data_IF_983205794690
#
_entry.id   IF_983205794690
#
_cell.length_a   1.000
_cell.length_b   1.000
_cell.length_c   1.000
_cell.angle_alpha   90.00
_cell.angle_beta   90.00
_cell.angle_gamma   90.00
#
_symmetry.space_group_name_H-M   'P 1'
#
loop_
_entity.id
_entity.type
_entity.pdbx_description
1 polymer ?
#
# COMPACT_ATOMS: atom_id res chain seq x y z
N UNK A 1 60.53 -54.73 9.94
CA UNK A 1 59.76 -53.04 10.58
C UNK A 1 58.94 -52.80 8.98
N UNK A 2 57.96 -53.23 8.33
CA UNK A 2 57.38 -52.31 7.58
C UNK A 2 55.94 -53.19 7.61
N UNK A 3 54.84 -51.98 8.27
CA UNK A 3 53.44 -52.28 8.43
C UNK A 3 52.96 -51.04 9.38
N UNK A 4 52.98 -50.02 9.66
CA UNK A 4 52.59 -49.07 10.38
C UNK A 4 52.61 -47.68 9.20
N UNK A 5 52.70 -47.65 7.88
CA UNK A 5 52.67 -46.68 7.10
C UNK A 5 51.35 -46.63 6.66
N UNK A 6 50.55 -48.13 5.95
CA UNK A 6 49.92 -48.31 5.25
C UNK A 6 48.02 -47.65 5.78
N UNK A 7 47.90 -47.74 7.15
CA UNK A 7 46.72 -47.38 7.90
C UNK A 7 46.55 -46.18 8.10
N UNK A 8 47.59 -45.33 8.05
CA UNK A 8 47.51 -43.88 8.30
C UNK A 8 47.06 -42.94 7.27
N UNK A 9 47.10 -44.08 5.63
CA UNK A 9 46.62 -43.56 4.44
C UNK A 9 45.21 -43.47 4.25
N UNK A 10 44.34 -44.68 5.11
CA UNK A 10 43.09 -44.77 4.99
C UNK A 10 42.42 -44.34 6.07
N UNK A 11 43.25 -43.49 7.02
CA UNK A 11 42.33 -42.90 7.91
C UNK A 11 41.70 -41.36 7.29
N UNK A 12 42.24 -41.00 6.34
CA UNK A 12 41.95 -39.82 5.86
C UNK A 12 41.64 -39.79 4.38
N UNK A 13 40.66 -40.43 4.27
CA UNK A 13 39.49 -41.10 3.04
C UNK A 13 38.35 -40.97 3.57
N UNK A 14 37.89 -40.36 4.66
CA UNK A 14 36.43 -39.88 5.08
C UNK A 14 36.47 -38.85 5.49
N UNK A 15 37.02 -37.46 4.70
CA UNK A 15 36.15 -36.50 4.88
C UNK A 15 34.44 -36.63 4.21
N UNK A 16 33.86 -36.43 5.14
CA UNK A 16 32.81 -36.04 5.21
C UNK A 16 31.77 -34.92 4.06
N UNK A 17 31.60 -35.85 3.07
CA UNK A 17 31.15 -35.47 1.72
C UNK A 17 29.51 -34.79 1.85
N UNK A 18 29.10 -34.77 3.54
CA UNK A 18 27.64 -34.41 3.65
C UNK A 18 27.56 -32.75 4.22
N UNK A 19 28.70 -32.31 4.38
CA UNK A 19 28.75 -30.96 4.88
C UNK A 19 28.76 -29.63 3.94
N UNK A 20 29.76 -29.66 3.14
CA UNK A 20 29.12 -29.21 2.17
C UNK A 20 27.82 -29.09 0.89
N UNK A 21 27.33 -30.49 1.23
CA UNK A 21 25.94 -30.58 0.05
C UNK A 21 24.88 -29.58 1.37
N UNK A 22 25.47 -29.31 2.75
CA UNK A 22 24.36 -28.88 3.38
C UNK A 22 24.15 -27.39 3.53
N UNK A 23 25.68 -27.15 2.94
CA UNK A 23 25.99 -25.31 2.84
C UNK A 23 25.39 -25.05 1.78
N UNK A 24 25.72 -25.79 0.41
CA UNK A 24 25.35 -25.28 -1.36
C UNK A 24 23.52 -25.57 -1.12
N UNK A 25 22.80 -26.42 -0.45
CA UNK A 25 21.51 -26.42 -0.04
C UNK A 25 20.94 -25.38 1.05
N UNK A 26 21.70 -25.13 1.96
CA UNK A 26 21.51 -23.75 2.59
C UNK A 26 22.03 -22.52 2.14
N UNK A 27 22.47 -22.36 1.02
CA UNK A 27 22.69 -21.23 0.34
C UNK A 27 21.52 -20.85 -0.68
N UNK A 28 21.19 -22.25 -0.99
CA UNK A 28 20.30 -21.93 -2.55
C UNK A 28 18.58 -21.30 -1.90
N UNK A 29 18.91 -22.35 -0.82
CA UNK A 29 16.90 -21.98 -0.01
C UNK A 29 16.98 -20.26 0.84
N UNK A 30 18.16 -19.93 1.07
CA UNK A 30 18.32 -18.30 1.50
C UNK A 30 17.87 -17.70 0.27
N UNK A 31 18.50 -18.06 -0.59
CA UNK A 31 18.55 -17.24 -1.92
C UNK A 31 17.03 -17.35 -3.00
N UNK A 32 16.33 -18.57 -3.07
CA UNK A 32 15.19 -18.72 -3.58
C UNK A 32 14.18 -17.88 -2.17
N UNK A 33 14.39 -18.25 -1.00
CA UNK A 33 13.60 -17.25 0.07
C UNK A 33 13.50 -15.49 -0.27
N UNK A 34 14.62 -14.97 -0.59
CA UNK A 34 15.17 -13.76 -0.36
C UNK A 34 14.55 -13.62 -1.68
N UNK A 35 14.69 -14.19 -3.07
CA UNK A 35 13.91 -13.32 -4.54
C UNK A 35 12.62 -13.77 -4.34
N UNK A 36 11.75 -14.40 -3.87
CA UNK A 36 10.37 -14.48 -3.47
C UNK A 36 9.67 -13.60 -2.79
N UNK A 37 10.66 -12.94 -1.69
CA UNK A 37 10.25 -12.17 -0.89
C UNK A 37 10.26 -10.63 -2.01
N UNK A 38 11.54 -10.48 -2.39
CA UNK A 38 11.58 -9.49 -3.22
C UNK A 38 10.50 -9.28 -4.28
N UNK A 39 10.14 -10.66 -4.78
CA UNK A 39 8.75 -10.45 -6.14
C UNK A 39 7.48 -10.17 -5.40
N UNK A 40 7.08 -10.60 -4.36
CA UNK A 40 5.94 -10.21 -3.36
C UNK A 40 5.69 -8.58 -2.93
N UNK A 41 7.26 -8.06 -2.48
CA UNK A 41 7.27 -6.69 -2.37
C UNK A 41 7.50 -6.10 -3.17
N UNK A 42 7.54 -6.87 -4.70
CA UNK A 42 7.33 -5.45 -6.05
C UNK A 42 5.74 -5.32 -6.36
N UNK A 43 5.21 -6.90 -6.25
CA UNK A 43 3.41 -7.01 -6.65
C UNK A 43 2.95 -5.92 -5.29
N UNK A 44 3.42 -6.06 -3.85
CA UNK A 44 2.30 -5.40 -3.31
C UNK A 44 2.84 -3.69 -3.63
N UNK A 45 4.01 -3.76 -3.91
CA UNK A 45 4.22 -2.07 -4.41
C UNK A 45 3.35 -1.40 -5.78
N UNK A 46 3.38 -2.22 -6.72
CA UNK A 46 2.59 -2.20 -7.69
C UNK A 46 1.16 -1.92 -7.72
N UNK A 47 0.71 -3.07 -6.45
CA UNK A 47 -0.72 -3.12 -6.33
C UNK A 47 -1.01 -1.66 -5.64
N UNK A 48 0.01 -0.94 -4.79
CA UNK A 48 0.13 0.23 -3.96
C UNK A 48 -0.30 1.47 -5.08
N UNK A 49 0.41 1.66 -5.89
CA UNK A 49 0.76 2.29 -6.95
C UNK A 49 -0.72 2.41 -7.74
N UNK A 50 -1.04 1.57 -8.30
CA UNK A 50 -2.17 1.27 -9.13
C UNK A 50 -3.73 1.98 -8.14
N UNK A 51 -3.63 1.45 -6.51
CA UNK A 51 -4.46 2.35 -5.93
C UNK A 51 -4.31 3.69 -5.63
N UNK A 52 -3.18 3.82 -5.69
CA UNK A 52 -3.22 5.76 -5.38
C UNK A 52 -3.80 6.46 -6.54
N UNK A 53 -2.90 5.68 -7.83
CA UNK A 53 -3.29 6.34 -8.98
C UNK A 53 -5.19 6.30 -9.57
N UNK A 54 -5.44 4.98 -9.45
CA UNK A 54 -6.95 5.25 -9.40
C UNK A 54 -7.68 6.37 -8.29
N UNK A 55 -7.38 6.25 -7.20
CA UNK A 55 -7.97 6.84 -6.27
C UNK A 55 -7.54 8.01 -6.43
N UNK A 56 -6.39 8.91 -6.48
CA UNK A 56 -6.82 9.97 -7.40
C UNK A 56 -7.03 10.82 -7.89
N UNK A 57 -7.57 10.13 -9.70
CA UNK A 57 -8.10 10.19 -10.65
C UNK A 57 -9.68 10.01 -10.38
N UNK A 58 -10.03 9.13 -9.47
CA UNK A 58 -11.33 9.45 -8.88
C UNK A 58 -11.72 10.69 -8.07
N UNK A 59 -11.06 10.55 -7.40
CA UNK A 59 -10.66 12.05 -6.48
C UNK A 59 -11.37 12.82 -6.68
N UNK A 60 -10.64 13.50 -8.00
CA UNK A 60 -10.25 14.92 -8.94
C UNK A 60 -11.81 14.45 -9.56
N UNK A 61 -12.24 13.52 -10.55
CA UNK A 61 -13.24 13.29 -10.91
C UNK A 61 -14.34 14.02 -10.45
N UNK A 62 -14.33 13.09 -8.97
CA UNK A 62 -15.58 13.62 -8.14
C UNK A 62 -15.66 15.20 -7.40
N UNK A 63 -14.39 15.72 -7.11
CA UNK A 63 -14.42 17.20 -6.80
C UNK A 63 -14.82 17.92 -8.11
N UNK A 64 -14.01 18.06 -9.01
CA UNK A 64 -14.61 18.48 -9.99
C UNK A 64 -16.54 18.07 -10.94
N UNK A 65 -16.99 17.65 -10.50
CA UNK A 65 -18.19 16.98 -10.94
C UNK A 65 -19.03 17.70 -9.92
N UNK A 66 -18.44 17.55 -8.51
CA UNK A 66 -19.31 17.69 -7.34
C UNK A 66 -19.54 18.85 -7.46
N UNK A 67 -18.78 20.28 -7.49
CA UNK A 67 -18.48 21.27 -7.82
C UNK A 67 -19.36 21.99 -8.80
N UNK A 68 -19.40 21.67 -10.11
CA UNK A 68 -19.99 21.91 -11.30
C UNK A 68 -21.50 21.45 -11.23
N UNK A 69 -21.95 20.54 -10.37
CA UNK A 69 -23.10 19.87 -10.16
C UNK A 69 -23.87 20.33 -8.91
N UNK A 70 -23.35 21.19 -8.05
CA UNK A 70 -23.82 21.71 -6.84
C UNK A 70 -23.83 20.36 -5.89
N UNK A 71 -22.79 19.32 -6.22
CA UNK A 71 -23.65 18.06 -5.15
C UNK A 71 -22.21 17.91 -3.93
N UNK A 72 -22.67 18.27 -3.00
CA UNK A 72 -22.37 17.96 -1.72
C UNK A 72 -21.46 16.65 -1.70
N UNK A 73 -22.33 15.43 -2.19
CA UNK A 73 -21.83 14.46 -2.10
C UNK A 73 -21.10 13.78 -2.99
N UNK A 74 -20.41 14.38 -4.16
CA UNK A 74 -19.59 14.12 -4.85
C UNK A 74 -18.21 14.77 -4.41
N UNK A 75 -18.48 16.05 -4.11
CA UNK A 75 -17.38 16.81 -3.67
C UNK A 75 -16.76 15.98 -2.11
N UNK A 76 -17.58 15.21 -1.33
CA UNK A 76 -17.34 14.69 0.05
C UNK A 76 -16.84 13.71 -0.29
N UNK A 77 -16.71 12.79 -1.18
CA UNK A 77 -16.42 11.38 -2.03
C UNK A 77 -14.81 11.53 -2.28
N UNK A 78 -14.94 13.00 -3.25
CA UNK A 78 -13.59 12.89 -3.78
C UNK A 78 -12.74 13.36 -2.58
N UNK A 79 -12.77 13.66 -1.39
CA UNK A 79 -11.95 14.22 -0.04
C UNK A 79 -11.59 12.98 0.46
N UNK A 80 -12.79 12.19 0.80
CA UNK A 80 -12.23 10.91 1.07
C UNK A 80 -11.22 10.16 0.21
N UNK A 81 -11.41 10.04 -1.27
CA UNK A 81 -10.22 9.47 -1.80
C UNK A 81 -8.49 10.35 -1.41
N UNK A 82 -9.24 11.29 -1.13
CA UNK A 82 -7.61 12.22 -0.60
C UNK A 82 -6.87 10.76 0.67
N UNK A 83 -7.87 11.14 1.58
CA UNK A 83 -7.19 10.05 2.79
C UNK A 83 -6.76 8.83 2.16
N UNK A 84 -6.87 8.08 1.16
CA UNK A 84 -6.92 7.09 0.74
C UNK A 84 -5.72 7.22 -0.03
N UNK A 85 -5.34 7.49 -1.08
CA UNK A 85 -4.38 7.88 -1.62
C UNK A 85 -2.98 8.51 -0.39
N UNK A 86 -3.03 9.17 0.45
CA UNK A 86 -2.14 9.58 1.49
C UNK A 86 -2.23 8.62 2.02
N UNK A 87 -2.46 7.93 3.24
CA UNK A 87 -2.34 6.63 3.39
C UNK A 87 -1.38 5.53 2.68
N UNK A 88 -2.12 5.54 1.22
CA UNK A 88 -1.35 4.58 0.38
C UNK A 88 0.39 5.06 0.25
N UNK A 89 0.47 6.54 -0.20
CA UNK A 89 1.73 6.97 -0.10
C UNK A 89 2.57 6.69 0.85
N UNK A 90 1.44 6.73 2.37
CA UNK A 90 2.51 6.35 3.72
C UNK A 90 2.85 4.85 3.34
N UNK A 91 2.20 4.24 3.12
CA UNK A 91 2.23 2.87 3.13
C UNK A 91 3.38 2.22 1.99
N UNK A 92 2.96 3.06 0.83
CA UNK A 92 4.56 3.16 -0.31
C UNK A 92 5.72 3.02 -0.17
N UNK A 93 6.25 4.07 0.93
CA UNK A 93 7.11 4.72 1.28
C UNK A 93 7.50 3.94 2.60
N UNK A 94 6.67 3.21 3.80
CA UNK A 94 7.08 2.27 4.28
C UNK A 94 7.48 0.90 3.41
N UNK A 95 6.88 0.37 2.66
CA UNK A 95 7.31 -0.48 1.57
C UNK A 95 9.13 -0.54 1.20
N UNK A 96 9.09 0.92 0.83
CA UNK A 96 10.70 1.44 0.45
C UNK A 96 11.75 1.07 0.83
N UNK A 97 11.56 1.11 2.47
CA UNK A 97 12.64 0.36 3.24
C UNK A 97 13.60 1.75 3.89
N UNK A 98 13.16 2.83 3.52
CA UNK A 98 14.01 3.98 4.31
C UNK A 98 13.70 4.01 5.59
N UNK A 99 15.27 3.91 5.71
CA UNK A 99 15.28 3.80 7.49
C UNK A 99 15.40 4.65 7.97
N UNK A 100 15.30 6.07 7.31
CA UNK A 100 15.50 7.34 7.62
C UNK A 100 14.34 7.89 8.77
N UNK A 101 14.67 7.85 9.85
CA UNK A 101 13.54 7.76 10.76
C UNK A 101 13.13 9.80 10.98
N UNK A 102 14.38 10.61 10.51
CA UNK A 102 14.18 12.10 10.93
C UNK A 102 13.51 12.80 9.12
N UNK A 103 13.67 12.03 8.42
CA UNK A 103 13.25 12.32 6.79
C UNK A 103 11.70 11.99 7.17
N UNK A 104 11.69 10.30 7.62
CA UNK A 104 10.61 10.03 7.88
C UNK A 104 9.18 11.06 8.48
N UNK A 105 9.74 11.29 9.83
CA UNK A 105 8.39 12.02 10.66
C UNK A 105 7.89 13.30 9.45
N UNK A 106 9.54 13.84 8.94
CA UNK A 106 8.89 15.03 8.09
C UNK A 106 8.07 15.03 6.73
N UNK A 107 8.08 14.25 6.25
CA UNK A 107 7.34 13.87 5.45
C UNK A 107 6.13 13.14 5.65
N UNK A 108 5.86 12.06 6.59
CA UNK A 108 4.19 12.02 7.74
C UNK A 108 3.77 13.61 7.88
N UNK A 109 4.22 13.63 8.36
CA UNK A 109 4.16 15.17 9.06
C UNK A 109 3.09 16.34 7.43
N UNK A 110 4.08 16.44 7.00
CA UNK A 110 3.27 16.85 5.40
C UNK A 110 2.48 16.81 5.38
N UNK A 111 2.40 15.02 5.07
CA UNK A 111 0.89 14.21 4.64
C UNK A 111 -0.15 14.55 4.88
N UNK A 112 -0.06 14.34 6.66
CA UNK A 112 -0.70 14.62 7.59
C UNK A 112 -1.37 16.31 7.70
N UNK A 113 -0.58 16.97 7.20
CA UNK A 113 -1.11 18.60 7.25
C UNK A 113 -1.55 18.92 5.65
N UNK A 114 -1.18 18.16 4.92
CA UNK A 114 -2.22 18.07 3.64
C UNK A 114 -3.17 17.63 3.61
N UNK A 115 -3.13 16.46 4.20
CA UNK A 115 -4.65 15.71 4.59
C UNK A 115 -5.57 16.46 5.13
N UNK A 116 -4.80 16.88 6.47
CA UNK A 116 -5.92 18.13 7.56
C UNK A 116 -6.60 19.57 6.99
N UNK A 117 -5.19 19.64 5.83
CA UNK A 117 -5.75 20.94 5.14
C UNK A 117 -6.96 20.48 3.83
N UNK A 118 -6.49 19.53 3.29
CA UNK A 118 -8.25 19.34 2.57
C UNK A 118 -9.05 18.90 3.52
N UNK A 119 -9.39 18.25 4.79
CA UNK A 119 -10.16 18.64 5.27
C UNK A 119 -11.20 19.58 5.75
N UNK A 120 -9.83 20.91 6.26
CA UNK A 120 -9.93 21.73 6.50
C UNK A 120 -10.75 22.90 5.36
N UNK A 121 -10.36 22.95 4.47
CA UNK A 121 -11.43 23.35 2.96
C UNK A 121 -12.27 23.07 2.91
N UNK A 122 -12.50 21.62 2.98
CA UNK A 122 -13.49 20.87 2.90
C UNK A 122 -14.99 21.18 3.56
N UNK A 123 -14.74 21.19 4.98
CA UNK A 123 -15.32 21.92 5.95
C UNK A 123 -16.00 23.07 5.64
N UNK A 124 -15.31 24.14 5.16
CA UNK A 124 -15.45 24.99 5.07
C UNK A 124 -16.12 25.08 3.52
N UNK A 125 -16.02 24.42 2.59
CA UNK A 125 -16.88 24.51 1.59
C UNK A 125 -18.25 23.76 1.60
N UNK A 126 -18.49 23.24 2.67
CA UNK A 126 -19.38 22.27 2.99
C UNK A 126 -20.47 23.26 3.78
N UNK A 127 -19.75 23.78 5.20
CA UNK A 127 -19.91 25.08 5.67
C UNK A 127 -20.87 25.82 4.78
N UNK A 128 -20.22 26.50 4.29
CA UNK A 128 -20.30 27.52 3.12
C UNK A 128 -21.95 27.13 2.40
N UNK A 129 -21.77 26.07 1.83
CA UNK A 129 -22.85 24.89 1.09
C UNK A 129 -24.40 25.34 2.02
N UNK A 130 -24.17 24.55 2.77
CA UNK A 130 -25.05 24.33 3.84
C UNK A 130 -25.82 25.69 4.45
N UNK A 131 -24.95 26.50 4.32
CA UNK A 131 -25.23 27.72 5.22
C UNK A 131 -26.17 28.64 3.85
N UNK A 132 -25.83 28.76 2.98
CA UNK A 132 -26.38 29.13 1.68
C UNK A 132 -27.36 28.62 1.38
N UNK A 133 -27.33 27.36 1.19
CA UNK A 133 -28.42 25.99 0.66
C UNK A 133 -29.43 26.67 1.96
N UNK A 134 -29.38 26.76 3.07
CA UNK A 134 -30.04 26.78 4.46
C UNK A 134 -31.07 28.23 4.49
N UNK A 135 -30.09 29.36 4.28
CA UNK A 135 -30.75 30.67 3.52
C UNK A 135 -31.62 30.88 2.37
N UNK A 136 -31.45 30.20 1.47
CA UNK A 136 -32.07 29.99 -0.11
C UNK A 136 -33.12 29.21 0.24
N UNK A 137 -33.41 27.95 1.09
CA UNK A 137 -34.14 27.45 1.51
C UNK A 137 -34.39 26.28 0.31
N UNK A 138 -32.99 25.50 -0.58
CA UNK A 138 -32.87 24.72 -1.56
C UNK A 138 -33.29 23.42 -0.99
N UNK A 139 -33.64 22.90 -1.83
CA UNK A 139 -33.75 21.14 -1.40
C UNK A 139 -32.34 20.54 -1.83
N UNK A 140 -32.16 19.41 -1.03
CA UNK A 140 -30.98 18.85 -1.50
C UNK A 140 -31.15 17.97 -2.55
N UNK A 141 -30.45 18.13 -3.99
CA UNK A 141 -30.79 17.82 -5.06
C UNK A 141 -29.49 16.58 -5.10
N UNK A 142 -30.62 15.50 -5.65
CA UNK A 142 -30.27 14.01 -5.97
C UNK A 142 -29.21 13.76 -6.97
N UNK A 143 -27.85 13.43 -6.54
CA UNK A 143 -26.73 13.05 -7.67
C UNK A 143 -27.05 11.53 -8.52
N UNK A 144 -27.53 11.61 -9.14
CA UNK A 144 -27.41 9.98 -10.11
C UNK A 144 -25.93 9.56 -10.08
N UNK A 145 -24.83 11.04 -10.69
CA UNK A 145 -23.69 10.69 -10.54
C UNK A 145 -23.01 10.32 -9.58
N UNK A 146 -23.25 11.23 -8.11
CA UNK A 146 -22.71 10.50 -7.11
C UNK A 146 -23.22 8.88 -6.70
N UNK A 147 -24.72 8.81 -6.77
CA UNK A 147 -24.70 7.26 -6.57
C UNK A 147 -23.97 6.14 -7.29
N UNK A 148 -23.93 6.68 -8.67
CA UNK A 148 -23.10 5.50 -9.46
C UNK A 148 -21.65 5.53 -9.24
N UNK A 149 -21.03 6.76 -8.72
CA UNK A 149 -19.45 6.56 -8.55
C UNK A 149 -19.58 5.94 -6.67
N UNK A 150 -20.82 6.20 -5.89
CA UNK A 150 -20.34 5.45 -4.26
C UNK A 150 -20.56 3.51 -4.31
N UNK A 151 -21.51 3.09 -5.40
CA UNK A 151 -21.77 1.98 -5.94
C UNK A 151 -20.32 1.18 -6.25
N UNK A 152 -20.09 2.18 -7.45
CA UNK A 152 -18.68 1.23 -7.75
C UNK A 152 -17.29 1.22 -6.79
N UNK A 153 -17.50 2.65 -5.80
CA UNK A 153 -16.56 2.31 -5.42
C UNK A 153 -16.75 0.99 -4.27
N UNK A 154 -18.20 1.00 -3.89
CA UNK A 154 -18.50 -0.04 -2.38
C UNK A 154 -18.12 -1.17 -3.33
N UNK A 155 -17.67 -1.90 -4.65
CA UNK A 155 -17.12 -2.88 -5.29
C UNK A 155 -15.92 -3.12 -5.56
N UNK A 156 -15.44 -1.73 -5.66
CA UNK A 156 -13.56 -1.70 -6.30
C UNK A 156 -13.25 -1.82 -5.51
N UNK A 157 -13.35 -0.77 -3.85
CA UNK A 157 -12.38 -0.67 -3.07
C UNK A 157 -12.51 -2.39 -2.12
N UNK A 158 -13.39 -2.65 -1.65
CA UNK A 158 -13.37 -4.18 -0.99
C UNK A 158 -12.52 -4.86 -2.06
N UNK A 159 -12.50 -4.86 -3.23
CA UNK A 159 -11.98 -6.04 -4.23
C UNK A 159 -10.30 -5.51 -4.13
N UNK A 160 -10.08 -4.18 -3.71
CA UNK A 160 -8.51 -3.68 -3.81
C UNK A 160 -8.02 -4.32 -2.10
N UNK A 161 -8.63 -3.89 -1.47
CA UNK A 161 -8.94 -4.64 0.23
C UNK A 161 -8.68 -5.44 0.36
N UNK A 162 -8.90 -6.76 -0.65
CA UNK A 162 -8.87 -8.38 -0.37
C UNK A 162 -7.32 -8.81 -1.07
N UNK A 163 -7.38 -7.51 -2.52
CA UNK A 163 -5.96 -7.85 -2.66
C UNK A 163 -5.07 -7.88 -2.16
N UNK A 164 -4.62 -6.65 -1.49
CA UNK A 164 -3.90 -5.63 -0.30
C UNK A 164 -3.67 -6.99 1.12
N UNK A 165 -4.72 -7.41 1.50
CA UNK A 165 -4.45 -8.59 2.57
C UNK A 165 -4.30 -9.94 1.87
N UNK A 166 -4.15 -10.43 0.97
CA UNK A 166 -3.57 -11.71 0.07
C UNK A 166 -2.22 -11.43 -0.13
N UNK A 167 -1.35 -10.25 -0.22
CA UNK A 167 -0.24 -9.78 -0.26
C UNK A 167 0.38 -9.58 1.03
N UNK A 168 -0.51 -8.81 2.27
CA UNK A 168 -0.24 -9.07 3.04
C UNK A 168 0.19 -10.53 3.84
N UNK A 169 -0.77 -11.03 3.88
CA UNK A 169 -0.37 -12.61 4.52
C UNK A 169 0.30 -13.33 4.22
N UNK A 170 0.34 -13.64 2.47
CA UNK A 170 1.42 -13.86 2.28
C UNK A 170 2.99 -13.49 2.55
N UNK A 171 3.45 -12.00 2.89
CA UNK A 171 4.17 -11.46 3.60
C UNK A 171 4.79 -12.04 4.96
N UNK A 172 3.87 -12.28 5.64
CA UNK A 172 4.01 -12.25 7.06
C UNK A 172 3.60 -14.04 7.41
N UNK A 173 3.11 -15.07 6.23
CA UNK A 173 3.59 -16.62 6.76
C UNK A 173 4.74 -16.96 6.16
N UNK A 174 5.51 -15.96 5.97
CA UNK A 174 7.01 -16.39 5.13
C UNK A 174 7.82 -16.01 6.02
N UNK A 175 8.37 -15.06 7.10
CA UNK A 175 9.13 -15.17 8.39
C UNK A 175 8.92 -16.07 9.11
#
# INVERSE_FOLDING_TARGET
>A
MHGKRSERAEMFSQSTPGRERGVFRQTTLITDLEERRASILRRGRRLEYFTIAYNSLEGLISVMLGVMAGSIALVGFGIDSGIEVTSGAALLWRLHGDKDDARSERKERITLQIVGVCFLVLAAYVGYEAVASLLNREAPETSVLGIMLAIASLIVMPLLTRAKRQVARELAARR
#
